data_IF_551574144686
#
_entry.id   IF_551574144686
#
_cell.length_a   1.000
_cell.length_b   1.000
_cell.length_c   1.000
_cell.angle_alpha   90.00
_cell.angle_beta   90.00
_cell.angle_gamma   90.00
#
_symmetry.space_group_name_H-M   'P 1'
#
loop_
_entity.id
_entity.type
_entity.pdbx_description
1 polymer ?
#
# COMPACT_ATOMS: atom_id res chain seq x y z
N UNK A 1 -1.89 -6.78 -10.45
CA UNK A 1 -2.34 -7.63 -9.31
C UNK A 1 -1.11 -7.25 -8.38
N UNK A 2 0.47 -7.62 -8.90
CA UNK A 2 1.21 -7.33 -7.66
C UNK A 2 1.82 -5.99 -7.34
N UNK A 3 1.59 -5.19 -7.66
CA UNK A 3 2.05 -3.38 -8.14
C UNK A 3 0.75 -2.80 -6.57
N UNK A 4 -0.30 -3.33 -6.62
CA UNK A 4 -1.61 -3.35 -5.49
C UNK A 4 -1.15 -3.44 -4.20
N UNK A 5 -0.98 -5.25 -4.36
CA UNK A 5 -0.06 -5.62 -3.56
C UNK A 5 0.98 -4.63 -2.82
N UNK A 6 1.83 -4.49 -3.32
CA UNK A 6 2.70 -4.07 -3.25
C UNK A 6 2.88 -2.49 -2.54
N UNK A 7 2.11 -2.05 -3.21
CA UNK A 7 2.01 -0.52 -2.52
C UNK A 7 0.53 -0.26 -0.74
N UNK A 8 -0.04 -1.50 -0.80
CA UNK A 8 -0.37 -1.63 0.02
C UNK A 8 0.03 -2.12 1.02
N UNK A 9 0.70 -3.19 0.68
CA UNK A 9 1.67 -3.95 1.68
C UNK A 9 3.12 -2.89 2.26
N UNK A 10 3.57 -1.81 1.83
CA UNK A 10 4.61 -1.18 1.96
C UNK A 10 3.64 -0.24 2.92
N UNK A 11 2.51 0.38 2.59
CA UNK A 11 1.83 1.74 3.36
C UNK A 11 1.68 0.71 4.79
N UNK A 12 0.95 -0.35 4.70
CA UNK A 12 0.44 -0.75 5.85
C UNK A 12 1.29 -1.86 6.43
N UNK A 13 2.56 -2.15 5.73
CA UNK A 13 3.36 -3.09 6.79
C UNK A 13 4.25 -1.43 7.44
N UNK A 14 4.80 -0.47 6.43
CA UNK A 14 5.28 0.33 7.81
C UNK A 14 4.40 0.69 9.03
N UNK A 15 3.08 0.13 8.96
CA UNK A 15 2.49 0.91 9.84
C UNK A 15 2.29 -0.51 11.32
N UNK A 16 3.07 -1.90 10.84
CA UNK A 16 2.85 -3.17 11.11
C UNK A 16 4.13 -3.09 11.57
N UNK A 17 4.99 -2.65 10.96
CA UNK A 17 6.82 -3.73 11.46
C UNK A 17 7.62 -2.60 12.71
N UNK A 18 7.14 -1.33 12.32
CA UNK A 18 8.10 -0.67 13.27
C UNK A 18 7.49 -0.92 14.87
N UNK A 19 7.16 -1.59 15.54
CA UNK A 19 6.32 -2.72 16.47
C UNK A 19 8.07 -3.00 17.53
N UNK A 20 9.18 -2.35 17.75
CA UNK A 20 10.00 -3.09 18.20
C UNK A 20 10.82 -1.82 19.38
N UNK A 21 10.97 -1.97 20.44
CA UNK A 21 11.35 -1.38 22.00
C UNK A 21 11.54 0.37 22.23
N UNK A 22 10.94 0.50 23.50
CA UNK A 22 11.78 0.12 24.94
C UNK A 22 10.70 -0.26 26.09
N UNK A 23 10.77 -1.28 26.56
CA UNK A 23 10.68 -1.50 28.02
C UNK A 23 11.12 -0.21 28.90
N UNK A 24 10.11 -0.17 29.80
CA UNK A 24 10.25 0.76 31.43
C UNK A 24 9.31 1.27 32.20
N UNK A 25 8.57 0.49 33.47
CA UNK A 25 7.84 0.28 34.10
C UNK A 25 7.69 -0.29 35.11
N UNK A 26 8.00 -0.14 36.43
CA UNK A 26 8.15 -0.95 37.32
C UNK A 26 6.53 -1.50 38.10
N UNK A 27 5.69 -2.39 37.75
CA UNK A 27 4.93 -3.13 38.43
C UNK A 27 3.60 -2.27 38.88
N UNK A 28 2.68 -2.51 38.04
CA UNK A 28 1.35 -3.56 38.21
C UNK A 28 1.08 -3.98 36.68
N UNK A 29 0.46 -5.20 37.13
CA UNK A 29 -0.13 -6.21 36.11
C UNK A 29 -1.04 -5.37 35.26
N UNK A 30 -0.63 -5.13 34.35
CA UNK A 30 -1.87 -4.72 33.00
C UNK A 30 -2.91 -5.52 32.83
N UNK A 31 -3.81 -5.34 32.94
CA UNK A 31 -5.05 -5.49 32.56
C UNK A 31 -4.77 -5.48 31.19
N UNK A 32 -4.82 -6.88 30.27
CA UNK A 32 -5.13 -6.84 28.82
C UNK A 32 -6.47 -6.57 28.25
N UNK A 33 -6.71 -5.40 27.82
CA UNK A 33 -8.19 -5.25 27.21
C UNK A 33 -8.39 -6.27 26.30
N UNK A 34 -10.02 -6.46 26.27
CA UNK A 34 -10.21 -7.35 25.20
C UNK A 34 -11.47 -7.41 24.51
N UNK A 35 -11.87 -8.55 23.71
CA UNK A 35 -13.37 -8.19 23.46
C UNK A 35 -13.60 -9.93 23.85
N UNK A 36 -14.51 -9.76 24.51
CA UNK A 36 -15.97 -11.11 24.62
C UNK A 36 -16.10 -11.84 23.86
N UNK A 37 -16.03 -12.81 23.33
CA UNK A 37 -16.47 -13.68 21.97
C UNK A 37 -15.71 -13.83 20.87
N UNK A 38 -14.67 -12.51 21.09
CA UNK A 38 -13.72 -12.30 19.55
C UNK A 38 -12.36 -13.33 20.19
N UNK A 39 -12.51 -14.71 19.86
CA UNK A 39 -11.73 -15.92 20.61
C UNK A 39 -10.76 -16.05 19.40
N UNK A 40 -10.72 -15.36 18.09
CA UNK A 40 -10.04 -15.98 17.30
C UNK A 40 -8.87 -14.77 16.87
N UNK A 41 -9.46 -13.37 17.44
CA UNK A 41 -8.75 -12.10 17.53
C UNK A 41 -9.22 -11.29 16.18
N UNK A 42 -10.10 -11.80 15.11
CA UNK A 42 -10.05 -11.05 13.83
C UNK A 42 -11.15 -10.12 13.65
N UNK A 43 -11.47 -9.61 15.02
CA UNK A 43 -12.21 -8.16 15.06
C UNK A 43 -13.66 -8.52 14.82
N UNK A 44 -14.40 -9.70 15.00
CA UNK A 44 -15.58 -10.16 15.02
C UNK A 44 -16.34 -11.23 15.89
N UNK A 45 -17.31 -11.08 16.46
CA UNK A 45 -17.66 -12.33 16.68
C UNK A 45 -18.55 -13.09 16.03
N UNK A 46 -18.25 -14.21 15.42
CA UNK A 46 -18.51 -14.95 14.51
C UNK A 46 -19.05 -15.97 14.60
N UNK A 47 -19.03 -17.57 13.85
CA UNK A 47 -19.38 -18.60 14.37
C UNK A 47 -17.72 -19.40 14.00
N UNK A 48 -17.13 -18.78 13.54
CA UNK A 48 -15.04 -19.16 13.68
C UNK A 48 -15.03 -19.51 15.24
N UNK A 49 -14.97 -18.28 16.01
CA UNK A 49 -14.56 -18.36 17.40
C UNK A 49 -15.53 -19.55 17.98
N UNK A 50 -16.75 -19.58 17.62
CA UNK A 50 -17.40 -21.12 18.60
C UNK A 50 -16.75 -22.03 18.47
N UNK A 51 -15.80 -22.62 16.68
CA UNK A 51 -15.05 -23.61 16.23
C UNK A 51 -14.24 -23.09 17.32
N UNK A 52 -13.57 -22.37 17.39
CA UNK A 52 -12.18 -22.21 18.08
C UNK A 52 -11.98 -22.55 19.42
N UNK A 53 -13.33 -22.22 20.32
CA UNK A 53 -13.56 -22.94 21.52
C UNK A 53 -13.65 -24.15 21.54
N UNK A 54 -14.29 -24.67 20.49
CA UNK A 54 -14.60 -26.27 20.53
C UNK A 54 -12.93 -26.92 20.19
N UNK A 55 -12.31 -25.96 19.58
CA UNK A 55 -11.27 -26.91 19.05
C UNK A 55 -10.17 -26.87 20.06
N UNK A 56 -9.91 -25.95 20.74
CA UNK A 56 -9.26 -25.50 22.18
C UNK A 56 -9.79 -26.77 23.42
N UNK A 57 -10.80 -27.23 23.28
CA UNK A 57 -11.31 -28.17 24.33
C UNK A 57 -11.25 -29.69 23.91
N UNK A 58 -11.42 -29.79 22.42
CA UNK A 58 -11.23 -31.23 22.26
C UNK A 58 -9.93 -31.59 21.37
N UNK A 59 -9.57 -30.89 20.84
CA UNK A 59 -8.39 -30.96 19.75
C UNK A 59 -7.31 -31.07 19.96
N UNK A 60 -7.03 -29.34 20.53
CA UNK A 60 -5.78 -28.93 20.72
C UNK A 60 -5.77 -28.63 22.25
N UNK A 61 -4.80 -28.60 23.09
CA UNK A 61 -4.61 -28.70 24.34
C UNK A 61 -3.80 -27.36 24.44
N UNK A 62 -3.44 -26.53 23.75
CA UNK A 62 -2.87 -25.23 24.16
C UNK A 62 -3.37 -24.29 24.15
N UNK A 63 -3.24 -23.38 25.29
CA UNK A 63 -3.86 -22.37 25.86
C UNK A 63 -4.16 -21.45 24.72
N UNK A 64 -5.68 -20.63 25.36
CA UNK A 64 -5.97 -19.23 24.40
C UNK A 64 -5.33 -18.08 24.97
N UNK A 65 -4.74 -17.87 24.17
CA UNK A 65 -3.75 -16.37 24.29
C UNK A 65 -5.01 -15.30 25.34
N UNK A 66 -5.95 -15.39 24.88
CA UNK A 66 -7.00 -14.99 26.08
C UNK A 66 -7.93 -15.20 26.18
N UNK A 67 -7.99 -16.10 27.54
CA UNK A 67 -8.94 -16.70 27.91
C UNK A 67 -9.93 -16.05 28.18
N UNK A 68 -10.07 -14.44 28.51
CA UNK A 68 -11.25 -14.03 29.15
C UNK A 68 -12.33 -13.70 27.88
N UNK A 69 -11.24 -13.10 26.38
CA UNK A 69 -12.60 -13.56 25.39
C UNK A 69 -12.88 -14.62 25.29
N UNK A 70 -12.49 -15.97 25.66
CA UNK A 70 -13.15 -17.23 25.00
C UNK A 70 -14.25 -17.50 26.20
N UNK A 71 -14.20 -17.16 27.49
CA UNK A 71 -15.57 -17.52 28.33
C UNK A 71 -16.74 -16.05 28.34
N UNK A 72 -17.84 -16.60 27.31
CA UNK A 72 -18.49 -15.59 26.50
C UNK A 72 -19.54 -15.49 27.46
N UNK A 73 -19.35 -16.09 28.60
CA UNK A 73 -20.47 -16.61 29.68
C UNK A 73 -20.01 -15.43 30.71
N UNK A 74 -18.68 -15.24 30.75
CA UNK A 74 -18.48 -14.44 32.43
C UNK A 74 -18.51 -15.21 33.97
N UNK A 75 -18.19 -16.56 33.90
CA UNK A 75 -18.58 -17.17 34.94
C UNK A 75 -17.26 -17.79 35.18
N UNK A 76 -15.84 -17.33 34.54
CA UNK A 76 -14.78 -17.58 34.77
C UNK A 76 -14.27 -19.29 34.37
N UNK A 77 -14.83 -19.98 32.81
CA UNK A 77 -14.85 -21.20 32.80
C UNK A 77 -14.59 -21.02 31.72
N UNK A 78 -13.76 -21.81 30.65
CA UNK A 78 -13.94 -21.84 29.38
C UNK A 78 -14.70 -23.09 29.01
N UNK A 79 -15.51 -23.36 28.75
CA UNK A 79 -16.03 -25.01 28.46
C UNK A 79 -17.72 -24.67 26.76
N UNK A 80 -18.26 -25.31 26.77
CA UNK A 80 -19.21 -26.03 26.04
C UNK A 80 -20.31 -24.97 26.28
N UNK A 81 -20.78 -24.44 27.41
CA UNK A 81 -21.65 -23.20 27.65
C UNK A 81 -20.82 -21.82 26.45
N UNK A 82 -19.95 -21.57 26.87
CA UNK A 82 -19.19 -20.00 25.57
C UNK A 82 -19.84 -20.67 24.04
N UNK A 83 -19.32 -22.13 23.67
CA UNK A 83 -19.99 -22.03 22.46
C UNK A 83 -21.30 -21.63 22.56
N UNK A 84 -22.16 -22.50 23.29
CA UNK A 84 -23.50 -22.11 23.24
C UNK A 84 -24.32 -20.72 23.51
N UNK A 85 -23.73 -19.78 23.97
CA UNK A 85 -23.81 -18.37 24.13
C UNK A 85 -23.59 -17.68 23.02
N UNK A 86 -22.01 -17.94 22.55
CA UNK A 86 -21.89 -17.06 20.96
C UNK A 86 -22.68 -17.79 20.03
N UNK A 87 -23.06 -19.29 19.68
CA UNK A 87 -24.25 -19.39 18.55
C UNK A 87 -25.31 -18.98 18.98
N UNK A 88 -25.85 -18.73 20.40
CA UNK A 88 -27.18 -18.44 20.64
C UNK A 88 -27.53 -16.73 20.70
N UNK A 89 -26.61 -15.71 20.42
CA UNK A 89 -26.45 -14.85 20.72
C UNK A 89 -26.43 -14.30 19.21
N UNK A 90 -25.66 -15.37 17.98
CA UNK A 90 -25.63 -15.43 17.09
C UNK A 90 -26.66 -15.48 15.55
N UNK A 91 -27.63 -16.80 16.39
CA UNK A 91 -28.64 -17.39 15.24
C UNK A 91 -30.12 -16.89 16.13
N UNK A 92 -29.60 -16.95 17.52
CA UNK A 92 -31.03 -16.90 18.35
C UNK A 92 -31.56 -15.45 18.81
N UNK A 93 -31.05 -14.68 18.51
CA UNK A 93 -31.03 -13.32 18.45
C UNK A 93 -31.36 -12.77 20.37
N UNK A 94 -30.41 -14.02 21.21
CA UNK A 94 -29.94 -13.76 22.11
C UNK A 94 -29.36 -12.55 22.86
N UNK A 95 -29.29 -12.10 24.11
CA UNK A 95 -28.47 -11.33 24.44
C UNK A 95 -27.31 -11.19 24.56
N UNK A 96 -26.03 -10.15 24.32
CA UNK A 96 -24.75 -10.80 23.62
C UNK A 96 -24.13 -10.71 25.17
N UNK A 97 -22.94 -11.56 25.22
CA UNK A 97 -21.85 -11.28 26.13
C UNK A 97 -21.57 -10.40 27.10
N UNK A 98 -21.54 -10.65 27.99
CA UNK A 98 -20.79 -9.68 28.79
C UNK A 98 -19.70 -8.59 28.58
N UNK A 99 -20.22 -7.33 28.73
CA UNK A 99 -18.85 -6.62 28.36
C UNK A 99 -17.58 -7.05 28.84
N UNK A 100 -16.37 -6.94 28.87
CA UNK A 100 -16.34 -5.80 27.17
C UNK A 100 -16.76 -6.92 25.69
N UNK A 101 -17.52 -5.79 25.38
CA UNK A 101 -18.40 -6.92 23.88
C UNK A 101 -17.94 -6.45 23.00
N UNK A 102 -19.11 -4.93 22.75
CA UNK A 102 -18.34 -4.09 22.00
C UNK A 102 -17.33 -3.14 21.81
N UNK A 103 -16.76 -3.06 22.56
CA UNK A 103 -15.37 -2.87 22.87
C UNK A 103 -14.21 -3.15 23.43
N UNK A 104 -13.31 -2.83 23.37
CA UNK A 104 -12.07 -3.37 23.91
C UNK A 104 -12.16 -2.99 25.57
N UNK A 105 -12.00 -3.55 26.38
CA UNK A 105 -11.88 -3.54 27.58
C UNK A 105 -11.51 -4.18 28.30
N UNK A 106 -11.14 -4.24 29.81
CA UNK A 106 -10.80 -4.86 30.60
C UNK A 106 -11.67 -5.62 31.25
N UNK A 107 -11.43 -6.81 31.62
CA UNK A 107 -12.95 -7.98 32.61
C UNK A 107 -12.91 -6.69 33.76
N UNK A 108 -14.30 -6.26 33.46
CA UNK A 108 -15.01 -5.81 34.56
C UNK A 108 -15.11 -7.42 36.24
N UNK A 109 -15.19 -8.16 35.95
CA UNK A 109 -15.10 -9.61 36.76
C UNK A 109 -13.60 -9.79 37.09
N UNK A 110 -13.23 -9.78 38.03
CA UNK A 110 -11.80 -10.25 38.31
C UNK A 110 -12.86 -12.09 38.70
N UNK A 111 -11.38 -12.79 38.03
CA UNK A 111 -11.70 -14.32 37.80
C UNK A 111 -9.87 -14.87 38.01
N UNK A 112 -10.64 -16.47 37.56
CA UNK A 112 -9.51 -16.88 37.49
C UNK A 112 -8.42 -17.06 36.20
N UNK A 113 -9.34 -16.79 35.07
CA UNK A 113 -8.93 -16.78 33.76
C UNK A 113 -8.16 -15.46 33.46
N UNK A 114 -7.69 -15.29 32.73
CA UNK A 114 -6.84 -13.77 32.31
C UNK A 114 -6.58 -13.59 30.58
N UNK A 115 -6.02 -12.76 30.65
CA UNK A 115 -5.75 -12.43 29.10
C UNK A 115 -4.36 -11.84 29.01
N UNK A 116 -3.43 -13.02 28.41
CA UNK A 116 -1.85 -12.59 28.21
C UNK A 116 -1.36 -12.19 26.96
N UNK A 117 -2.47 -11.79 25.77
CA UNK A 117 -2.47 -10.54 24.62
C UNK A 117 -3.85 -10.81 23.84
N UNK A 118 -3.94 -9.98 23.70
CA UNK A 118 -5.27 -9.25 22.35
C UNK A 118 -4.87 -8.57 21.63
N UNK A 119 -4.41 -9.06 20.41
CA UNK A 119 -3.59 -8.22 19.38
C UNK A 119 -4.54 -6.82 18.72
N UNK A 120 -5.86 -7.23 19.05
CA UNK A 120 -6.82 -5.84 18.51
C UNK A 120 -7.28 -4.77 19.72
N UNK A 121 -6.88 -5.48 21.00
CA UNK A 121 -7.03 -4.27 21.92
C UNK A 121 -6.69 -3.98 22.43
N UNK A 122 -5.08 -4.43 21.86
CA UNK A 122 -3.84 -3.21 22.28
C UNK A 122 -3.88 -2.03 21.93
N UNK A 123 -4.13 -1.49 22.51
CA UNK A 123 -4.00 0.41 23.07
C UNK A 123 -2.77 0.66 21.81
N UNK A 124 -3.18 0.83 20.31
CA UNK A 124 -1.82 1.35 19.18
C UNK A 124 -2.54 2.88 19.69
N UNK A 125 -1.57 3.72 20.54
CA UNK A 125 -1.92 5.06 20.20
C UNK A 125 -2.54 5.54 18.76
N UNK A 126 -3.31 5.82 18.55
CA UNK A 126 -3.51 6.23 16.72
C UNK A 126 -2.12 6.61 16.70
N UNK A 127 -1.65 6.17 15.38
CA UNK A 127 0.02 6.52 15.31
C UNK A 127 -0.73 7.97 14.56
N UNK A 128 -0.06 9.10 15.46
CA UNK A 128 0.31 10.08 14.79
C UNK A 128 1.46 9.80 14.33
N UNK A 129 1.40 10.85 12.83
CA UNK A 129 2.61 10.60 11.89
C UNK A 129 3.57 11.78 12.57
N UNK A 130 4.53 11.38 13.39
CA UNK A 130 5.66 12.87 13.46
C UNK A 130 6.43 12.25 12.65
N UNK A 131 7.48 13.35 12.20
CA UNK A 131 8.70 13.88 11.49
C UNK A 131 9.62 12.48 11.33
N UNK A 132 9.63 11.55 12.94
CA UNK A 132 10.82 10.42 12.46
C UNK A 132 10.14 9.47 11.95
N UNK A 133 8.61 9.35 11.89
CA UNK A 133 7.75 8.02 11.26
C UNK A 133 8.17 8.33 9.68
N UNK A 134 7.42 9.85 9.34
CA UNK A 134 8.41 9.95 7.88
C UNK A 134 9.31 9.77 7.47
N UNK A 135 10.44 10.23 8.31
CA UNK A 135 11.83 9.34 7.89
C UNK A 135 11.57 7.90 7.99
N UNK A 136 11.30 6.88 8.95
CA UNK A 136 11.08 5.59 9.11
C UNK A 136 10.24 5.59 7.60
N UNK A 137 9.39 5.96 7.00
CA UNK A 137 8.48 5.87 5.93
C UNK A 137 9.20 6.39 4.32
N UNK A 138 10.43 6.90 4.75
CA UNK A 138 11.74 7.28 3.82
C UNK A 138 12.55 6.51 3.12
N UNK A 139 11.78 4.80 3.27
CA UNK A 139 12.72 3.91 2.47
C UNK A 139 12.93 4.13 1.12
N UNK A 140 14.15 3.62 0.91
CA UNK A 140 14.41 2.96 -0.41
C UNK A 140 13.96 1.85 -1.01
N UNK A 141 12.53 1.38 -1.69
CA UNK A 141 12.47 0.02 -2.26
C UNK A 141 13.03 0.02 -3.82
N UNK A 142 14.79 -0.88 -2.97
CA UNK A 142 15.31 -1.55 -4.10
C UNK A 142 14.63 -2.47 -4.89
N UNK A 143 14.00 -2.97 -5.94
CA UNK A 143 13.24 -4.11 -6.46
C UNK A 143 14.60 -4.65 -7.02
N UNK A 144 15.47 -5.84 -5.96
CA UNK A 144 16.48 -6.63 -6.93
C UNK A 144 16.62 -7.34 -8.02
N UNK A 145 15.36 -7.86 -8.51
CA UNK A 145 15.22 -8.00 -9.44
C UNK A 145 14.78 -7.03 -10.74
N UNK A 146 14.47 -5.62 -10.47
CA UNK A 146 13.99 -4.82 -11.33
C UNK A 146 12.04 -4.74 -11.43
N UNK A 147 11.24 -4.48 -11.31
CA UNK A 147 9.30 -4.30 -11.26
C UNK A 147 9.72 -4.01 -12.89
N UNK A 148 9.21 -5.14 -13.99
CA UNK A 148 8.98 -4.86 -15.07
C UNK A 148 7.50 -4.44 -15.43
N UNK A 149 6.98 -3.41 -15.99
CA UNK A 149 5.80 -3.23 -16.42
C UNK A 149 5.74 -3.46 -18.09
N UNK A 150 4.83 -3.95 -18.23
CA UNK A 150 4.33 -4.26 -19.70
C UNK A 150 3.65 -3.07 -19.94
N UNK A 151 4.12 -2.73 -20.55
CA UNK A 151 3.07 -1.89 -22.09
C UNK A 151 2.49 -2.77 -23.12
N UNK A 152 0.90 -2.88 -23.10
CA UNK A 152 0.52 -3.88 -23.78
C UNK A 152 1.04 -3.77 -25.62
N UNK A 153 1.05 -4.82 -25.93
CA UNK A 153 0.89 -4.14 -27.38
C UNK A 153 0.07 -3.71 -28.56
N UNK A 154 0.53 -2.79 -29.28
CA UNK A 154 -1.22 -1.50 -29.54
C UNK A 154 -0.87 -0.59 -28.27
N UNK A 155 -0.10 -0.25 -27.46
CA UNK A 155 -0.36 0.21 -26.66
C UNK A 155 -0.81 1.82 -26.85
N UNK A 156 -0.84 2.28 -27.63
CA UNK A 156 -1.38 3.62 -28.13
C UNK A 156 -0.70 4.39 -28.87
N UNK A 157 -1.79 5.21 -29.59
CA UNK A 157 -0.94 6.42 -30.93
C UNK A 157 -0.99 7.84 -29.93
N UNK A 158 0.46 8.34 -30.18
CA UNK A 158 0.47 9.42 -29.60
C UNK A 158 0.25 10.57 -31.01
N UNK A 159 -0.40 11.32 -30.85
CA UNK A 159 -0.87 12.23 -32.42
C UNK A 159 0.15 13.24 -32.26
N UNK A 160 1.06 13.71 -33.31
CA UNK A 160 1.71 14.82 -33.19
C UNK A 160 2.03 15.75 -34.68
N UNK A 161 2.30 16.51 -34.64
CA UNK A 161 1.55 17.88 -35.72
C UNK A 161 2.19 17.36 -36.80
N UNK A 162 1.64 16.64 -37.18
CA UNK A 162 1.67 16.45 -39.07
C UNK A 162 2.18 14.67 -39.02
N UNK A 163 2.36 13.60 -37.91
CA UNK A 163 2.62 12.54 -37.95
C UNK A 163 1.55 11.60 -36.95
N UNK A 164 1.73 10.44 -36.98
CA UNK A 164 1.14 9.58 -35.29
C UNK A 164 2.10 8.91 -35.31
N UNK A 165 2.62 8.63 -34.05
CA UNK A 165 3.35 7.85 -33.23
C UNK A 165 2.66 6.81 -32.68
N UNK A 166 2.90 5.22 -33.26
CA UNK A 166 2.68 4.44 -32.41
C UNK A 166 3.68 3.62 -31.19
N UNK A 167 3.51 3.56 -30.09
CA UNK A 167 4.00 3.15 -28.94
C UNK A 167 3.87 1.32 -28.74
N UNK A 168 5.00 0.78 -29.20
CA UNK A 168 4.69 -0.94 -28.63
C UNK A 168 3.67 -1.70 -30.02
N UNK A 169 4.30 -1.27 -31.18
CA UNK A 169 3.84 -1.83 -32.05
C UNK A 169 3.27 -3.06 -32.43
N UNK A 170 2.33 -3.35 -32.28
CA UNK A 170 1.66 -5.09 -32.58
C UNK A 170 3.12 -6.03 -32.86
N UNK A 171 3.12 -6.09 -34.54
CA UNK A 171 4.12 -6.40 -34.94
C UNK A 171 6.01 -6.54 -34.90
N UNK A 172 5.92 -5.37 -33.79
CA UNK A 172 7.52 -5.69 -33.25
C UNK A 172 7.54 -5.44 -31.75
N UNK A 173 6.27 -5.83 -30.81
CA UNK A 173 6.27 -5.75 -29.78
C UNK A 173 6.78 -7.45 -29.40
N UNK A 174 7.29 -7.61 -28.32
CA UNK A 174 7.87 -9.07 -27.79
C UNK A 174 6.77 -9.57 -27.37
N UNK A 175 6.90 -11.39 -27.95
CA UNK A 175 6.04 -11.77 -27.65
C UNK A 175 5.28 -12.53 -25.91
N UNK A 176 6.45 -12.42 -25.09
CA UNK A 176 6.49 -12.47 -23.84
C UNK A 176 6.93 -10.95 -23.18
N UNK A 177 6.66 -10.64 -22.36
CA UNK A 177 6.72 -9.50 -20.95
C UNK A 177 6.45 -9.65 -19.92
N UNK A 178 7.29 -9.47 -18.76
CA UNK A 178 7.20 -9.78 -17.96
C UNK A 178 6.57 -11.25 -17.33
N UNK A 179 5.95 -11.17 -16.73
CA UNK A 179 5.84 -12.80 -15.91
C UNK A 179 4.40 -12.85 -16.57
N UNK A 180 3.52 -12.05 -17.05
CA UNK A 180 2.31 -12.82 -17.83
C UNK A 180 2.32 -13.09 -18.79
N UNK A 181 3.70 -12.90 -19.42
CA UNK A 181 3.71 -13.83 -20.64
C UNK A 181 3.06 -13.19 -21.99
N UNK A 182 2.48 -11.99 -21.62
CA UNK A 182 1.42 -11.24 -23.17
C UNK A 182 2.47 -10.77 -23.82
N UNK A 183 1.98 -10.57 -25.29
CA UNK A 183 3.06 -9.19 -25.74
C UNK A 183 3.08 -8.10 -25.68
N UNK A 184 4.32 -7.72 -25.56
CA UNK A 184 4.00 -6.17 -24.93
C UNK A 184 5.72 -5.56 -24.63
N UNK A 185 5.71 -4.29 -24.55
CA UNK A 185 7.50 -3.94 -24.11
C UNK A 185 7.54 -3.43 -22.63
N UNK A 186 8.52 -4.13 -22.15
CA UNK A 186 9.27 -3.54 -21.11
C UNK A 186 9.53 -2.96 -20.63
N UNK A 187 8.78 -1.95 -19.42
CA UNK A 187 9.50 -0.96 -19.00
C UNK A 187 9.71 -1.29 -17.60
N UNK A 188 11.03 -0.80 -17.52
CA UNK A 188 12.16 -1.57 -15.86
C UNK A 188 11.99 -0.51 -15.08
N UNK A 189 11.51 -0.60 -13.80
CA UNK A 189 11.64 0.50 -12.73
C UNK A 189 12.46 -0.09 -11.80
N UNK A 190 13.69 0.65 -11.31
CA UNK A 190 14.78 -0.34 -11.13
C UNK A 190 14.54 0.49 -9.40
N UNK A 191 13.73 1.30 -8.95
CA UNK A 191 13.42 1.59 -7.48
C UNK A 191 12.38 2.64 -7.28
N UNK A 192 11.65 2.78 -5.80
CA UNK A 192 11.53 3.88 -5.98
C UNK A 192 11.31 4.38 -4.25
N UNK A 193 11.69 5.40 -4.16
CA UNK A 193 12.20 5.95 -2.66
C UNK A 193 11.13 7.22 -2.67
N UNK A 194 10.45 6.52 -1.14
CA UNK A 194 9.47 7.42 -0.52
C UNK A 194 10.09 8.82 -0.62
N UNK A 195 9.54 10.12 -0.35
CA UNK A 195 9.49 11.05 -0.51
C UNK A 195 8.06 11.92 0.94
N UNK A 196 8.56 12.22 2.11
CA UNK A 196 7.40 12.80 2.74
C UNK A 196 7.67 14.31 3.71
N UNK A 197 7.54 15.36 2.85
CA UNK A 197 7.42 16.63 3.81
C UNK A 197 5.93 17.04 4.50
N UNK A 198 5.79 16.64 5.85
CA UNK A 198 4.81 16.66 6.53
C UNK A 198 4.13 18.51 6.68
N UNK A 199 5.37 19.35 6.96
CA UNK A 199 5.40 20.58 7.24
C UNK A 199 4.73 21.23 5.80
N UNK A 200 5.46 20.84 4.61
CA UNK A 200 4.76 21.74 3.52
C UNK A 200 3.67 20.98 3.11
N UNK A 201 3.69 19.55 3.28
CA UNK A 201 1.64 18.96 3.38
C UNK A 201 1.98 18.26 2.08
N UNK A 202 2.80 17.56 2.18
CA UNK A 202 3.01 16.50 0.89
C UNK A 202 4.39 15.28 0.97
N UNK A 203 3.36 14.39 0.45
CA UNK A 203 4.11 12.81 -0.04
C UNK A 203 4.48 12.09 -0.89
N UNK A 204 5.44 11.95 -1.20
CA UNK A 204 5.50 11.46 -2.44
C UNK A 204 6.42 10.14 -2.74
N UNK A 205 7.01 10.10 -4.11
CA UNK A 205 8.51 8.69 -4.74
C UNK A 205 8.71 9.43 -5.50
N UNK A 206 10.34 9.33 -5.39
CA UNK A 206 10.83 9.49 -6.82
C UNK A 206 10.91 8.18 -7.24
N UNK A 207 10.71 8.03 -8.17
CA UNK A 207 10.84 6.51 -9.06
C UNK A 207 12.14 6.86 -10.16
N UNK A 208 12.77 5.44 -10.32
CA UNK A 208 14.05 5.31 -11.17
C UNK A 208 13.53 4.47 -11.77
N UNK A 209 14.03 4.30 -13.07
CA UNK A 209 13.69 3.48 -13.90
C UNK A 209 14.88 3.24 -15.85
N UNK A 210 14.27 2.59 -16.73
CA UNK A 210 14.97 2.34 -17.69
C UNK A 210 13.92 1.62 -18.66
N UNK A 211 14.15 2.54 -19.82
CA UNK A 211 13.44 1.61 -20.87
C UNK A 211 14.74 1.54 -21.86
N UNK A 212 14.97 0.41 -22.43
CA UNK A 212 15.76 0.22 -23.77
C UNK A 212 15.21 -0.29 -24.79
N UNK A 213 15.67 0.14 -26.22
CA UNK A 213 14.77 -0.42 -27.21
C UNK A 213 13.54 -0.35 -27.46
N UNK A 214 12.89 0.78 -26.89
CA UNK A 214 11.38 0.58 -26.84
C UNK A 214 11.09 0.56 -28.42
N UNK A 215 10.71 -0.42 -29.11
CA UNK A 215 9.83 0.01 -30.43
C UNK A 215 8.89 1.01 -30.79
N UNK A 216 8.60 1.82 -31.48
CA UNK A 216 7.85 3.02 -32.08
C UNK A 216 7.65 2.78 -33.85
N UNK A 217 6.61 2.88 -34.00
CA UNK A 217 6.32 2.99 -35.63
C UNK A 217 5.95 4.83 -35.72
N UNK A 218 6.69 4.99 -36.59
CA UNK A 218 6.18 6.22 -36.97
C UNK A 218 5.23 6.42 -38.08
N UNK A 219 4.04 6.51 -38.73
CA UNK A 219 3.30 7.00 -39.82
C UNK A 219 3.44 8.03 -40.17
N UNK A 220 4.88 8.45 -40.92
CA UNK A 220 4.79 9.78 -41.93
C UNK A 220 4.70 9.24 -43.32
N UNK A 221 4.94 9.87 -43.84
CA UNK A 221 5.02 9.93 -45.64
C UNK A 221 6.04 8.58 -46.23
N UNK A 222 7.04 7.90 -45.12
CA UNK A 222 7.34 7.20 -44.75
C UNK A 222 7.54 5.88 -43.65
N UNK A 223 6.60 5.17 -43.64
CA UNK A 223 6.81 4.25 -42.68
C UNK A 223 8.07 4.39 -41.78
N UNK A 224 8.49 4.29 -40.68
CA UNK A 224 9.67 3.96 -40.50
C UNK A 224 9.59 3.23 -38.82
N UNK A 225 10.27 2.37 -38.57
CA UNK A 225 10.39 1.49 -37.03
C UNK A 225 11.61 2.60 -36.36
N UNK A 226 11.55 2.48 -35.23
CA UNK A 226 12.45 3.23 -34.54
C UNK A 226 12.51 2.90 -33.42
N UNK A 227 14.09 2.88 -32.34
CA UNK A 227 13.59 2.09 -31.13
C UNK A 227 14.07 3.08 -30.10
N UNK A 228 13.77 3.32 -28.97
CA UNK A 228 13.58 4.50 -28.00
C UNK A 228 13.85 4.19 -27.10
N UNK A 229 15.15 4.81 -26.22
CA UNK A 229 15.99 4.58 -24.78
C UNK A 229 15.93 5.95 -24.35
N UNK A 230 15.01 5.44 -22.83
CA UNK A 230 14.84 6.51 -21.77
C UNK A 230 16.07 6.74 -21.36
N UNK A 231 17.07 7.88 -20.75
CA UNK A 231 17.88 7.95 -19.44
C UNK A 231 17.44 8.94 -19.07
N UNK A 232 18.95 9.12 -17.91
CA UNK A 232 18.93 10.42 -17.15
C UNK A 232 19.90 11.66 -18.60
N UNK A 233 19.49 13.00 -17.63
CA UNK A 233 20.44 13.64 -18.49
C UNK A 233 22.09 13.79 -18.27
N UNK A 234 22.71 12.90 -16.91
CA UNK A 234 23.52 12.42 -16.83
C UNK A 234 24.14 11.77 -17.90
N UNK A 235 23.78 10.73 -18.58
CA UNK A 235 24.16 10.39 -19.79
C UNK A 235 23.55 8.38 -20.13
N UNK A 236 23.65 8.26 -20.70
CA UNK A 236 22.88 6.96 -21.32
C UNK A 236 22.55 5.46 -20.67
N UNK A 237 23.47 5.81 -19.46
CA UNK A 237 23.39 4.40 -18.93
C UNK A 237 22.96 5.06 -17.43
N UNK A 238 22.42 6.18 -17.33
CA UNK A 238 22.11 6.70 -16.09
C UNK A 238 20.48 6.19 -15.89
N UNK A 239 19.72 5.77 -15.62
CA UNK A 239 17.96 5.74 -15.43
C UNK A 239 17.91 6.87 -15.45
N UNK A 240 16.63 6.82 -15.62
CA UNK A 240 16.11 8.28 -15.73
C UNK A 240 15.16 8.23 -14.69
N UNK A 241 15.17 9.61 -14.04
CA UNK A 241 14.11 9.84 -12.18
C UNK A 241 12.83 10.65 -12.86
N UNK A 242 12.10 10.30 -11.84
CA UNK A 242 11.32 11.57 -11.45
C UNK A 242 10.69 11.96 -10.50
N UNK A 243 9.71 12.52 -9.85
CA UNK A 243 9.06 12.83 -8.36
C UNK A 243 7.74 12.69 -8.55
N UNK A 244 6.87 11.78 -7.95
CA UNK A 244 5.49 11.97 -7.85
C UNK A 244 4.73 12.18 -6.66
N UNK A 245 4.63 13.17 -6.79
CA UNK A 245 4.20 13.70 -5.60
C UNK A 245 3.06 14.56 -5.25
N UNK A 246 1.96 14.04 -3.72
CA UNK A 246 0.93 13.85 -3.58
C UNK A 246 0.55 15.13 -2.86
N UNK A 247 -0.48 16.25 -3.04
CA UNK A 247 -0.57 17.09 -1.84
C UNK A 247 -1.49 16.76 -0.99
N UNK A 248 -1.38 17.03 0.56
CA UNK A 248 -1.70 16.90 1.04
C UNK A 248 -2.43 17.87 1.75
N UNK A 249 -4.00 17.79 2.05
CA UNK A 249 -4.44 19.06 2.95
C UNK A 249 -4.76 19.01 4.15
N UNK A 250 -4.14 19.96 4.46
CA UNK A 250 -3.76 19.36 6.79
C UNK A 250 -4.32 20.89 6.97
N UNK A 251 -5.28 20.37 8.25
CA UNK A 251 -5.73 21.97 9.12
C UNK A 251 -5.77 21.18 10.65
N UNK A 252 -5.92 22.16 11.45
CA UNK A 252 -5.99 22.22 12.44
C UNK A 252 -7.64 21.81 13.01
N UNK A 253 -7.45 20.93 13.66
CA UNK A 253 -8.93 20.59 14.53
C UNK A 253 -9.12 21.25 15.80
N UNK A 254 -10.49 20.64 16.84
CA UNK A 254 -11.12 21.48 17.34
C UNK A 254 -10.05 21.56 18.47
N UNK A 255 -9.62 20.58 18.83
CA UNK A 255 -7.95 20.17 19.79
C UNK A 255 -7.04 21.37 19.00
N UNK A 256 -6.64 21.45 18.43
CA UNK A 256 -5.19 22.26 18.29
C UNK A 256 -4.00 21.27 17.75
N UNK A 257 -4.94 20.17 16.90
CA UNK A 257 -3.88 19.21 16.51
C UNK A 257 -4.04 19.39 14.65
N UNK A 258 -2.87 19.09 13.84
CA UNK A 258 -2.96 19.33 12.89
C UNK A 258 -3.13 17.81 12.55
N UNK A 259 -4.55 17.73 11.52
CA UNK A 259 -5.23 16.68 10.67
C UNK A 259 -4.76 16.73 9.28
N UNK A 260 -4.83 15.65 8.32
CA UNK A 260 -4.68 15.27 7.51
C UNK A 260 -6.95 15.32 7.04
N UNK A 261 -7.32 16.14 6.13
CA UNK A 261 -8.32 16.33 6.13
C UNK A 261 -8.71 16.55 4.58
N UNK A 262 -7.60 16.00 3.91
CA UNK A 262 -8.16 15.73 2.47
C UNK A 262 -6.06 15.73 1.33
N UNK A 263 -7.03 14.65 0.21
CA UNK A 263 -5.23 14.22 -0.36
C UNK A 263 -6.11 14.86 -1.70
N UNK A 264 -5.34 15.83 -2.47
CA UNK A 264 -5.28 16.11 -4.07
C UNK A 264 -4.74 15.31 -5.16
N UNK A 265 -4.87 15.73 -6.08
CA UNK A 265 -4.19 14.65 -7.06
C UNK A 265 -2.74 14.62 -7.74
N UNK A 266 -2.19 13.81 -7.69
CA UNK A 266 -0.40 13.09 -7.63
C UNK A 266 -0.47 13.51 -9.39
N UNK A 267 0.85 14.70 -9.16
CA UNK A 267 1.18 15.41 -9.73
C UNK A 267 2.96 15.47 -10.46
N UNK A 268 3.53 15.21 -11.29
CA UNK A 268 4.72 14.69 -11.44
C UNK A 268 5.34 15.75 -11.62
N UNK A 269 6.72 15.85 -10.83
CA UNK A 269 8.04 16.97 -10.08
C UNK A 269 9.39 16.16 -10.45
N UNK A 270 10.38 17.83 -11.14
CA UNK A 270 11.40 17.24 -11.39
C UNK A 270 11.69 16.04 -12.24
N UNK A 271 11.12 15.90 -13.50
CA UNK A 271 11.59 14.94 -14.44
C UNK A 271 12.97 14.71 -14.85
N UNK A 272 14.10 13.97 -14.67
CA UNK A 272 15.36 13.71 -15.33
C UNK A 272 14.90 12.94 -16.20
N UNK A 273 14.66 12.66 -17.56
CA UNK A 273 14.23 12.37 -18.54
C UNK A 273 14.62 12.52 -20.54
N UNK A 274 15.56 11.94 -20.68
CA UNK A 274 15.92 12.13 -22.01
C UNK A 274 15.81 11.05 -22.92
N UNK A 275 15.07 11.20 -24.40
CA UNK A 275 14.84 10.38 -25.36
C UNK A 275 15.85 10.24 -26.40
N UNK A 276 16.76 9.37 -26.42
CA UNK A 276 17.42 8.63 -27.19
C UNK A 276 16.86 7.79 -28.72
N UNK A 277 16.59 8.41 -29.70
CA UNK A 277 16.20 7.18 -30.61
C UNK A 277 16.91 6.72 -31.53
N UNK A 278 17.34 4.73 -31.53
CA UNK A 278 17.73 4.83 -32.43
C UNK A 278 16.95 4.44 -33.97
N UNK A 279 17.89 3.80 -35.14
CA UNK A 279 17.11 3.57 -36.54
C UNK A 279 17.41 4.42 -37.51
N UNK A 280 18.20 5.44 -37.24
CA UNK A 280 18.82 6.15 -38.14
C UNK A 280 18.67 7.47 -38.10
N UNK A 281 18.93 8.19 -39.35
CA UNK A 281 18.62 9.75 -39.01
C UNK A 281 17.30 10.58 -39.13
N UNK A 282 16.39 9.73 -39.60
CA UNK A 282 14.93 9.90 -39.37
C UNK A 282 14.57 9.75 -37.86
N UNK A 283 15.00 9.02 -37.29
CA UNK A 283 14.57 8.70 -35.92
C UNK A 283 15.50 9.39 -35.00
N UNK A 284 16.98 9.58 -35.39
CA UNK A 284 17.22 10.75 -34.26
C UNK A 284 17.27 12.86 -34.74
N UNK A 285 16.15 12.08 -35.45
CA UNK A 285 15.76 14.21 -35.69
C UNK A 285 14.32 13.54 -35.01
N UNK A 286 13.72 12.67 -34.67
CA UNK A 286 12.75 12.53 -33.71
C UNK A 286 13.00 11.99 -32.79
N UNK A 287 14.11 11.85 -31.91
CA UNK A 287 14.52 11.88 -30.25
C UNK A 287 14.82 13.51 -30.39
N UNK A 288 15.37 13.96 -30.62
CA UNK A 288 15.02 15.55 -30.82
C UNK A 288 14.24 16.63 -30.32
N UNK A 289 12.87 15.52 -30.44
CA UNK A 289 11.86 15.91 -30.29
C UNK A 289 10.95 15.23 -29.20
N UNK A 290 11.99 14.85 -28.34
CA UNK A 290 11.32 13.79 -27.46
C UNK A 290 10.43 14.41 -26.61
N UNK A 291 10.43 15.37 -25.77
CA UNK A 291 10.04 16.15 -24.77
C UNK A 291 8.58 16.05 -24.50
N UNK A 292 8.04 15.82 -25.69
CA UNK A 292 6.06 15.69 -26.52
C UNK A 292 6.08 14.09 -25.78
N UNK A 293 7.04 13.14 -25.96
CA UNK A 293 6.99 11.95 -25.68
C UNK A 293 6.95 11.18 -24.20
N UNK A 294 7.59 12.50 -23.27
CA UNK A 294 8.09 12.54 -22.00
C UNK A 294 6.90 12.52 -20.90
N UNK A 295 6.11 13.07 -21.38
CA UNK A 295 4.50 14.11 -21.02
C UNK A 295 3.68 12.99 -21.29
N UNK A 296 3.71 12.42 -22.29
CA UNK A 296 3.46 11.48 -22.99
C UNK A 296 3.20 10.18 -22.14
N UNK A 297 4.39 9.68 -21.89
CA UNK A 297 4.61 7.94 -21.36
C UNK A 297 4.62 8.36 -19.47
N UNK A 298 4.87 9.39 -19.05
CA UNK A 298 4.62 10.29 -17.51
C UNK A 298 3.42 10.46 -17.01
N UNK A 299 2.44 10.41 -17.97
CA UNK A 299 0.89 10.53 -17.52
C UNK A 299 0.35 9.33 -16.95
N UNK A 300 0.10 7.98 -17.46
CA UNK A 300 -0.15 7.28 -17.12
C UNK A 300 0.23 5.99 -15.75
N UNK A 301 1.30 6.71 -15.36
CA UNK A 301 1.86 6.77 -13.86
C UNK A 301 1.32 7.71 -12.96
N UNK A 302 0.70 9.14 -13.45
CA UNK A 302 0.02 9.99 -12.43
C UNK A 302 -1.19 9.20 -12.25
N UNK A 303 -1.65 8.89 -13.75
CA UNK A 303 -3.69 8.10 -13.42
C UNK A 303 -3.50 7.28 -12.55
N UNK A 304 -2.41 5.90 -12.53
CA UNK A 304 -2.30 4.93 -11.98
C UNK A 304 -2.02 5.22 -10.37
N UNK A 305 -1.26 5.97 -9.97
CA UNK A 305 -0.92 6.38 -8.70
C UNK A 305 -2.85 7.35 -8.04
N UNK A 306 -2.78 8.06 -8.67
CA UNK A 306 -4.07 8.30 -8.32
C UNK A 306 -5.60 7.88 -7.73
N UNK A 307 -5.03 6.80 -8.78
CA UNK A 307 -6.34 5.26 -8.59
C UNK A 307 -6.00 4.87 -7.29
N UNK A 308 -4.61 4.91 -6.77
CA UNK A 308 -4.26 4.45 -5.69
C UNK A 308 -4.32 5.34 -4.56
N UNK A 309 -4.24 6.09 -4.78
CA UNK A 309 -4.48 7.66 -4.03
C UNK A 309 -5.48 7.55 -3.40
N UNK A 310 -6.68 7.18 -4.18
CA UNK A 310 -8.29 7.15 -4.10
C UNK A 310 -8.48 6.12 -3.42
N UNK A 311 -7.79 4.91 -3.48
CA UNK A 311 -7.87 3.61 -2.36
C UNK A 311 -7.85 3.99 -0.80
N UNK A 312 -6.25 5.23 -0.94
CA UNK A 312 -5.73 5.16 0.30
C UNK A 312 -6.34 6.25 1.02
N UNK A 313 -7.73 7.08 0.36
CA UNK A 313 -7.79 8.43 0.75
C UNK A 313 -8.63 8.58 2.04
N UNK A 314 -9.25 7.08 1.96
CA UNK A 314 -10.19 6.58 3.21
C UNK A 314 -9.61 5.75 4.59
N UNK A 315 -8.66 5.50 4.45
CA UNK A 315 -7.44 5.13 5.44
C UNK A 315 -6.35 6.37 5.88
N UNK A 316 -6.19 7.58 4.97
CA UNK A 316 -5.28 8.74 5.82
C UNK A 316 -6.15 9.74 5.96
N UNK A 317 -7.22 9.83 5.87
CA UNK A 317 -8.04 10.89 5.79
C UNK A 317 -8.50 10.96 7.70
N UNK A 318 -8.11 12.07 8.90
CA UNK A 318 -8.19 11.94 10.02
C UNK A 318 -7.24 11.53 10.84
N UNK A 319 -6.34 11.06 10.07
CA UNK A 319 -4.64 11.03 10.81
C UNK A 319 -4.14 11.90 11.31
N UNK A 320 -3.61 12.28 12.17
CA UNK A 320 -3.30 13.83 12.94
C UNK A 320 -1.94 13.61 12.61
N UNK A 321 -0.85 14.83 12.98
CA UNK A 321 0.23 14.83 12.48
C UNK A 321 1.03 15.72 14.09
N UNK A 322 1.40 15.17 14.64
CA UNK A 322 2.61 15.20 15.83
C UNK A 322 3.76 16.05 15.53
N UNK A 323 4.02 16.98 16.06
CA UNK A 323 4.92 17.63 16.51
C UNK A 323 6.27 17.30 16.79
#
# INVERSE_FOLDING_TARGET
>A
MKVRKLLATTVLSVICVSGNFVRGGEGEAQEVSFRRGDVNQDGKMDLSDAVYVVERLFIVQDAIPCGDSADATDDGLIDVTDVIKITAYLFLGFEPPPPPFSECGPDPTEDGLGCDSFSLCEFVETPCIDEAFAEDLVGEIDFKDGLIICLPAGGGAVPVEGFEIEICPEDEAPEECGETGEPGCPIEILGATAIADLEEGMIGFRVEGRVEDLPIAIDAFIPTTCTLTMHSSEGEDVPFNFEIVIPLEIEENEEGRREIVGIGEAVIENPDIEVTAGGGLLCSLFGAAGGALTDSFLQPFADTVNQLVDDLRDDLIGVEICE
#
